data_IF_010850857987
#
_entry.id   IF_010850857987
#
_cell.length_a   1.000
_cell.length_b   1.000
_cell.length_c   1.000
_cell.angle_alpha   90.00
_cell.angle_beta   90.00
_cell.angle_gamma   90.00
#
_symmetry.space_group_name_H-M   'P 1'
#
loop_
_entity.id
_entity.type
_entity.pdbx_description
1 polymer ?
#
# COMPACT_ATOMS: atom_id res chain seq x y z
N UNK A 1 -2.21 14.07 -5.85
CA UNK A 1 -0.89 12.69 -6.46
C UNK A 1 -1.35 11.74 -7.11
N UNK A 2 -2.01 11.21 -7.91
CA UNK A 2 -2.60 9.89 -8.52
C UNK A 2 -1.39 9.34 -8.90
N UNK A 3 -0.97 8.08 -7.81
CA UNK A 3 -0.21 7.06 -8.28
C UNK A 3 -0.93 5.72 -8.88
N UNK A 4 -0.49 5.13 -9.84
CA UNK A 4 -0.81 4.03 -10.44
C UNK A 4 -0.60 2.66 -9.94
N UNK A 5 -1.52 1.74 -9.99
CA UNK A 5 -0.90 0.48 -9.38
C UNK A 5 -2.07 -0.66 -10.48
N UNK A 6 -0.59 -1.46 -10.39
CA UNK A 6 -0.93 -2.53 -11.47
C UNK A 6 -0.69 -3.87 -10.83
N UNK A 7 -1.05 -5.29 -11.74
CA UNK A 7 -0.60 -6.50 -11.49
C UNK A 7 0.65 -6.64 -12.68
N UNK A 8 1.64 -7.12 -12.47
CA UNK A 8 2.47 -7.62 -12.76
C UNK A 8 3.14 -9.08 -12.55
N UNK A 9 3.84 -9.67 -14.19
CA UNK A 9 4.38 -11.11 -13.96
C UNK A 9 5.59 -10.92 -13.32
N UNK A 10 5.57 -11.33 -12.12
CA UNK A 10 6.88 -11.28 -10.96
C UNK A 10 7.78 -12.11 -11.44
N UNK A 11 7.85 -12.72 -12.83
CA UNK A 11 9.11 -13.59 -14.09
C UNK A 11 9.78 -12.45 -14.98
N UNK A 12 8.89 -10.99 -14.88
CA UNK A 12 9.02 -10.31 -15.89
C UNK A 12 8.48 -10.85 -17.37
N UNK A 13 7.19 -11.47 -17.66
CA UNK A 13 6.41 -11.39 -18.86
C UNK A 13 6.01 -9.64 -19.18
N UNK A 14 5.92 -9.32 -20.21
CA UNK A 14 5.06 -8.50 -20.57
C UNK A 14 3.64 -8.35 -19.73
N UNK A 15 2.94 -7.57 -19.63
CA UNK A 15 1.56 -7.08 -19.60
C UNK A 15 1.56 -6.36 -18.14
N UNK A 16 0.53 -5.86 -18.22
CA UNK A 16 -0.16 -4.68 -17.33
C UNK A 16 -1.39 -5.28 -16.67
N UNK A 17 -1.69 -5.53 -15.76
CA UNK A 17 -3.11 -5.88 -15.78
C UNK A 17 -3.91 -4.60 -14.85
N UNK A 18 -4.85 -4.69 -14.61
CA UNK A 18 -5.96 -4.18 -13.78
C UNK A 18 -5.89 -4.51 -12.24
N UNK A 19 -5.37 -4.21 -11.38
CA UNK A 19 -5.76 -4.70 -9.99
C UNK A 19 -7.08 -4.99 -9.17
N UNK A 20 -8.30 -4.25 -10.50
CA UNK A 20 -9.23 -5.24 -9.88
C UNK A 20 -9.67 -5.65 -11.08
N UNK A 21 -9.16 -6.32 -12.56
CA UNK A 21 -9.16 -7.75 -12.36
C UNK A 21 -9.31 -9.23 -11.95
N UNK A 22 -10.49 -10.20 -11.70
CA UNK A 22 -10.07 -11.20 -11.29
C UNK A 22 -9.07 -11.96 -12.19
N UNK A 23 -7.86 -11.87 -11.44
CA UNK A 23 -6.55 -12.64 -12.61
C UNK A 23 -5.66 -13.13 -10.96
N UNK A 24 -5.51 -14.40 -11.27
CA UNK A 24 -4.28 -15.12 -10.69
C UNK A 24 -3.38 -15.63 -10.68
N UNK A 25 -2.92 -15.59 -11.88
CA UNK A 25 -1.82 -16.33 -13.00
C UNK A 25 -1.29 -14.95 -14.19
N UNK A 26 0.09 -14.86 -14.59
CA UNK A 26 0.18 -14.55 -15.45
C UNK A 26 -0.39 -15.11 -16.78
N UNK A 27 -1.16 -14.55 -17.66
CA UNK A 27 -1.52 -15.07 -19.10
C UNK A 27 -0.69 -15.62 -19.93
N UNK A 28 0.59 -15.42 -19.93
CA UNK A 28 1.85 -15.66 -21.16
C UNK A 28 2.36 -17.39 -20.41
N UNK A 29 2.89 -17.10 -18.76
CA UNK A 29 3.73 -18.53 -18.15
C UNK A 29 3.14 -18.92 -17.24
N UNK A 30 2.11 -18.81 -16.83
CA UNK A 30 1.00 -19.38 -15.14
C UNK A 30 1.59 -19.11 -14.29
N UNK A 31 2.84 -18.22 -14.17
CA UNK A 31 3.80 -17.81 -12.95
C UNK A 31 2.61 -16.51 -12.04
N UNK A 32 2.88 -16.53 -10.80
CA UNK A 32 2.69 -15.42 -10.06
C UNK A 32 2.57 -14.50 -10.59
N UNK A 33 1.77 -13.34 -10.09
CA UNK A 33 1.83 -11.79 -10.43
C UNK A 33 1.48 -10.85 -9.00
N UNK A 34 2.54 -10.09 -9.64
CA UNK A 34 3.13 -9.18 -7.79
C UNK A 34 2.21 -7.86 -8.37
N UNK A 35 2.18 -7.25 -7.17
CA UNK A 35 1.56 -5.21 -7.52
C UNK A 35 2.63 -4.65 -7.58
N UNK A 36 2.58 -3.84 -8.65
CA UNK A 36 3.49 -3.01 -9.18
C UNK A 36 2.96 -1.53 -9.06
N UNK A 37 3.74 -0.41 -8.24
CA UNK A 37 3.62 0.62 -8.32
C UNK A 37 4.02 1.53 -9.09
N UNK A 38 3.88 2.64 -9.45
CA UNK A 38 4.75 3.46 -10.32
C UNK A 38 5.17 4.62 -9.62
N UNK A 39 6.78 4.62 -9.21
CA UNK A 39 7.13 5.77 -8.26
C UNK A 39 7.48 6.70 -8.54
N UNK A 40 7.81 7.17 -9.50
CA UNK A 40 7.73 8.41 -9.89
C UNK A 40 6.75 9.68 -9.57
N UNK A 41 5.60 9.58 -9.57
CA UNK A 41 4.24 10.52 -8.61
C UNK A 41 4.71 10.15 -7.26
N UNK A 42 5.08 9.71 -6.32
CA UNK A 42 5.62 8.91 -5.61
C UNK A 42 6.61 9.75 -4.77
N UNK A 43 8.07 10.60 -5.82
CA UNK A 43 8.72 11.25 -5.66
C UNK A 43 8.51 12.68 -5.61
N UNK A 44 7.51 13.23 -6.21
CA UNK A 44 6.83 14.57 -5.91
C UNK A 44 6.46 14.87 -4.97
N UNK A 45 6.58 14.05 -3.97
CA UNK A 45 6.66 14.09 -2.35
C UNK A 45 8.17 14.17 -1.62
N UNK A 46 8.62 14.95 -0.80
CA UNK A 46 9.83 14.92 -0.53
C UNK A 46 10.09 13.53 0.73
N UNK A 47 10.98 12.98 1.04
CA UNK A 47 10.95 12.46 2.60
C UNK A 47 10.66 12.30 3.71
N UNK A 48 10.91 13.82 3.61
CA UNK A 48 10.25 15.06 5.07
C UNK A 48 9.03 15.06 4.78
N UNK A 49 8.35 15.58 3.71
CA UNK A 49 6.87 15.66 3.53
C UNK A 49 6.05 14.09 3.64
N UNK A 50 7.01 13.07 3.52
CA UNK A 50 6.27 11.46 3.56
C UNK A 50 6.26 11.09 5.50
N UNK A 51 7.70 11.55 5.97
CA UNK A 51 7.52 11.38 7.38
C UNK A 51 6.49 11.78 8.09
N UNK A 52 6.41 13.33 7.92
CA UNK A 52 5.81 14.46 8.68
C UNK A 52 3.65 14.29 8.38
N UNK A 53 3.59 13.84 6.76
CA UNK A 53 2.14 13.30 6.82
C UNK A 53 2.10 11.88 7.76
N UNK A 54 2.51 10.93 7.47
CA UNK A 54 2.55 9.40 8.06
C UNK A 54 2.92 9.80 9.78
N UNK A 55 3.40 10.63 10.30
CA UNK A 55 3.16 11.85 11.74
C UNK A 55 1.67 11.61 12.12
N UNK A 56 1.59 12.73 11.47
CA UNK A 56 -0.04 13.60 11.38
C UNK A 56 -1.06 12.30 11.49
N UNK A 57 -0.97 11.36 10.60
CA UNK A 57 -2.09 10.01 10.72
C UNK A 57 -1.59 9.04 12.07
N UNK A 58 -0.49 9.19 12.91
CA UNK A 58 -0.39 8.12 13.78
C UNK A 58 -1.51 9.04 14.70
N UNK A 59 -1.96 7.37 15.26
CA UNK A 59 -2.96 7.58 16.35
C UNK A 59 -4.37 8.57 16.04
N UNK A 60 -4.79 8.83 14.94
CA UNK A 60 -5.56 9.09 14.68
C UNK A 60 -7.25 8.14 14.38
N UNK A 61 -8.05 8.59 14.47
CA UNK A 61 -9.30 8.21 14.73
C UNK A 61 -10.00 8.50 13.25
N UNK A 62 -9.53 9.29 12.55
CA UNK A 62 -10.10 9.74 11.16
C UNK A 62 -10.17 8.22 10.18
N UNK A 63 -11.43 8.15 9.46
CA UNK A 63 -11.11 7.32 8.51
C UNK A 63 -10.71 7.66 7.37
N UNK A 64 -10.10 6.86 6.48
CA UNK A 64 -9.53 5.36 6.63
C UNK A 64 -8.26 5.23 7.91
N UNK A 65 -7.94 6.67 7.70
CA UNK A 65 -6.33 6.21 8.64
C UNK A 65 -6.00 5.91 9.86
N UNK A 66 -6.98 5.70 10.41
CA UNK A 66 -7.27 5.18 11.75
C UNK A 66 -6.56 3.46 11.95
N UNK A 67 -6.56 3.05 10.82
CA UNK A 67 -5.72 1.84 10.20
C UNK A 67 -4.19 1.97 10.25
N UNK A 68 -2.93 1.29 10.60
CA UNK A 68 -2.03 1.27 10.26
C UNK A 68 -1.78 1.13 8.80
N UNK A 69 -2.20 0.06 8.36
CA UNK A 69 -2.34 -0.46 6.64
C UNK A 69 -2.63 0.90 6.22
N UNK A 70 -4.42 1.26 6.56
CA UNK A 70 -4.60 2.53 5.59
C UNK A 70 -3.80 3.94 5.72
N UNK A 71 -3.66 4.43 6.95
CA UNK A 71 -2.32 4.85 7.12
C UNK A 71 -1.41 5.60 5.89
N UNK A 72 -0.65 4.46 5.18
CA UNK A 72 0.13 4.46 3.94
C UNK A 72 -0.72 4.20 2.60
N UNK A 73 -2.25 4.56 2.81
CA UNK A 73 -3.01 4.51 1.34
C UNK A 73 -2.31 4.70 0.35
N UNK A 74 -1.73 5.69 0.41
CA UNK A 74 -0.97 5.99 -1.49
C UNK A 74 0.05 5.31 -1.58
N UNK A 75 0.75 4.26 -0.64
CA UNK A 75 1.71 3.46 -1.13
C UNK A 75 1.02 1.76 -0.95
N UNK A 76 -0.29 1.63 -0.73
CA UNK A 76 -0.95 0.44 -0.70
C UNK A 76 -2.18 0.24 -1.61
N UNK A 77 -3.03 1.65 -1.94
CA UNK A 77 -3.76 0.74 -2.97
C UNK A 77 -4.16 2.57 -3.10
N UNK A 78 -3.85 3.38 -3.78
CA UNK A 78 -3.90 4.64 -4.12
C UNK A 78 -5.60 4.64 -4.78
N UNK A 79 -5.96 3.94 -5.50
CA UNK A 79 -7.10 3.60 -6.50
C UNK A 79 -7.95 3.79 -6.21
N UNK A 80 -8.92 2.97 -4.57
CA UNK A 80 -9.73 2.56 -3.79
C UNK A 80 -10.17 3.95 -3.05
N UNK A 81 -11.42 3.67 -3.57
CA UNK A 81 -12.13 4.97 -2.59
C UNK A 81 -12.19 4.76 -1.06
N UNK A 82 -12.22 5.93 -0.31
CA UNK A 82 -12.80 5.67 1.53
C UNK A 82 -13.59 5.30 1.60
N UNK A 83 -14.71 4.76 0.86
CA UNK A 83 -15.84 4.71 0.77
C UNK A 83 -16.19 2.86 1.04
N UNK A 84 -15.14 2.66 0.34
CA UNK A 84 -14.83 0.97 -0.40
C UNK A 84 -14.26 0.40 0.53
N UNK A 85 -13.10 1.41 1.19
CA UNK A 85 -12.01 0.58 2.85
C UNK A 85 -13.17 0.00 3.43
N UNK A 86 -12.39 -1.16 4.27
CA UNK A 86 -12.98 -1.88 4.70
C UNK A 86 -11.64 -2.32 5.68
N UNK A 87 -11.70 -1.56 6.87
CA UNK A 87 -10.79 -1.85 7.93
C UNK A 87 -10.98 -1.93 9.34
N UNK A 88 -10.81 -2.62 10.36
CA UNK A 88 -11.00 -3.00 11.92
C UNK A 88 -9.62 -1.74 12.68
N UNK A 89 -9.42 -0.62 12.12
CA UNK A 89 -8.35 -0.35 12.33
C UNK A 89 -7.08 -1.05 12.74
N UNK A 90 -6.79 -2.36 12.08
CA UNK A 90 -5.63 -2.79 12.01
C UNK A 90 -4.21 -2.13 12.04
N UNK A 91 -3.41 -2.93 12.45
CA UNK A 91 -2.00 -2.42 12.32
C UNK A 91 -1.67 -1.67 13.71
N UNK A 92 -0.98 -0.55 13.96
CA UNK A 92 -0.64 0.13 15.03
C UNK A 92 -0.42 -0.40 16.14
N UNK A 93 0.40 -2.03 15.92
CA UNK A 93 0.88 -3.09 16.84
C UNK A 93 1.78 -2.48 17.66
N UNK A 94 1.49 -3.07 18.54
CA UNK A 94 3.14 -2.92 20.24
C UNK A 94 4.40 -2.85 19.10
N UNK A 95 5.57 -2.18 19.13
CA UNK A 95 6.61 -2.03 19.03
C UNK A 95 7.08 -2.59 21.02
N UNK A 96 6.83 -3.84 21.10
CA UNK A 96 7.93 -4.37 22.66
C UNK A 96 8.92 -4.63 22.94
N UNK A 97 9.59 -3.39 24.12
CA UNK A 97 11.16 -3.49 24.38
C UNK A 97 10.87 -4.56 25.33
N UNK A 98 11.90 -5.66 24.84
CA UNK A 98 11.99 -7.03 25.90
C UNK A 98 13.37 -6.94 26.37
N UNK A 99 13.23 -5.82 27.33
CA UNK A 99 14.61 -5.81 28.00
C UNK A 99 15.28 -6.56 28.62
N UNK A 100 14.98 -7.55 29.27
CA UNK A 100 15.48 -8.95 30.02
C UNK A 100 16.22 -10.26 29.25
N UNK A 101 15.76 -9.96 27.67
CA UNK A 101 15.96 -11.14 26.83
C UNK A 101 17.16 -11.00 26.19
N UNK A 102 17.49 -9.59 26.43
CA UNK A 102 18.86 -9.25 25.32
C UNK A 102 19.72 -9.45 25.82
#
# INVERSE_FOLDING_TARGET
MKTKVNYRCFRGCPGEYSVFDVIYTCPTCGGLLEVHHEREPLQTRSAAGWMNLLDQRAGTTQWPYGSGVWAMKEWVMPDVADENVVSMFEGNSNLFWAERLG
#
